data_IF_617429003061
#
_entry.id   IF_617429003061
#
_cell.length_a   1.000
_cell.length_b   1.000
_cell.length_c   1.000
_cell.angle_alpha   90.00
_cell.angle_beta   90.00
_cell.angle_gamma   90.00
#
_symmetry.space_group_name_H-M   'P 1'
#
loop_
_entity.id
_entity.type
_entity.pdbx_description
1 polymer ?
#
# COMPACT_ATOMS: atom_id res chain seq x y z
N UNK A 1 -4.81 32.18 -40.37
CA UNK A 1 -5.53 30.39 -39.86
C UNK A 1 -5.94 30.65 -38.36
N UNK A 2 -7.18 31.32 -38.38
CA UNK A 2 -7.46 31.84 -36.86
C UNK A 2 -8.34 30.84 -36.68
N UNK A 3 -8.21 30.19 -35.04
CA UNK A 3 -9.22 29.23 -34.57
C UNK A 3 -9.82 29.82 -33.27
N UNK A 4 -10.88 30.42 -32.88
CA UNK A 4 -11.58 30.87 -31.89
C UNK A 4 -12.14 29.33 -31.71
N UNK A 5 -12.23 29.43 -30.49
CA UNK A 5 -13.13 28.28 -29.20
C UNK A 5 -13.28 29.26 -27.89
N UNK A 6 -14.19 29.59 -28.07
CA UNK A 6 -15.18 29.16 -26.57
C UNK A 6 -15.75 28.05 -25.79
N UNK A 7 -16.39 28.00 -24.96
CA UNK A 7 -16.87 27.24 -24.10
C UNK A 7 -16.68 26.13 -23.65
N UNK A 8 -17.08 25.61 -21.80
CA UNK A 8 -17.08 24.83 -21.44
C UNK A 8 -16.69 24.42 -20.17
N UNK A 9 -17.83 24.92 -19.32
CA UNK A 9 -18.47 24.89 -17.74
C UNK A 9 -17.30 23.74 -17.11
N UNK A 10 -17.58 24.34 -15.55
CA UNK A 10 -17.71 23.45 -14.42
C UNK A 10 -16.98 22.45 -13.98
N UNK A 11 -16.44 23.14 -13.09
CA UNK A 11 -15.95 22.07 -11.63
C UNK A 11 -16.32 22.35 -10.16
N UNK A 12 -17.12 21.89 -9.61
CA UNK A 12 -17.65 22.22 -8.20
C UNK A 12 -16.65 21.05 -7.79
N UNK A 13 -16.00 22.13 -6.45
CA UNK A 13 -15.64 21.38 -5.49
C UNK A 13 -16.32 20.64 -4.54
N UNK A 14 -16.53 19.72 -4.36
CA UNK A 14 -17.30 18.82 -2.71
C UNK A 14 -15.89 18.63 -2.11
N UNK A 15 -15.62 18.92 -1.06
CA UNK A 15 -15.47 18.95 0.50
C UNK A 15 -16.36 18.17 1.35
N UNK A 16 -15.38 17.12 1.82
CA UNK A 16 -15.99 16.18 2.58
C UNK A 16 -15.50 16.04 3.75
N UNK A 17 -16.07 16.90 5.13
CA UNK A 17 -15.89 16.09 6.70
C UNK A 17 -16.62 15.19 7.02
N UNK A 18 -16.14 14.30 7.92
CA UNK A 18 -16.79 13.22 8.45
C UNK A 18 -17.51 13.15 9.56
N UNK A 19 -18.91 12.14 9.26
CA UNK A 19 -19.61 12.39 10.41
C UNK A 19 -19.61 11.20 11.59
N UNK A 20 -19.25 11.82 12.83
CA UNK A 20 -19.30 10.55 13.92
C UNK A 20 -20.59 10.28 14.50
N UNK A 21 -21.20 8.80 14.70
CA UNK A 21 -22.35 8.88 15.26
C UNK A 21 -22.05 8.01 16.74
N UNK A 22 -22.49 8.84 17.86
CA UNK A 22 -22.30 8.05 18.80
C UNK A 22 -23.62 6.68 19.45
N UNK A 23 -23.05 6.13 19.80
CA UNK A 23 -24.20 5.08 20.56
C UNK A 23 -25.01 5.31 22.02
N UNK A 24 -25.98 5.71 22.20
CA UNK A 24 -26.66 5.77 23.28
C UNK A 24 -27.42 4.64 23.50
N UNK A 25 -27.09 4.08 24.56
CA UNK A 25 -27.75 2.89 25.58
C UNK A 25 -28.65 3.11 25.95
N UNK A 26 -30.28 2.08 25.49
CA UNK A 26 -31.05 2.30 26.30
C UNK A 26 -31.68 0.45 26.94
N UNK A 27 -31.95 0.77 28.18
CA UNK A 27 -32.12 -0.45 28.80
C UNK A 27 -33.32 -0.70 29.36
N UNK A 28 -34.09 -2.11 28.35
CA UNK A 28 -35.61 -2.28 29.47
C UNK A 28 -35.45 -3.86 29.28
N UNK A 29 -35.53 -3.98 30.85
CA UNK A 29 -36.29 -5.20 31.57
C UNK A 29 -37.51 -5.52 32.29
N UNK A 30 -38.30 -6.32 30.78
CA UNK A 30 -39.73 -7.24 31.75
C UNK A 30 -39.15 -8.22 31.91
N UNK A 31 -39.34 -8.70 33.06
CA UNK A 31 -39.89 -10.12 33.34
C UNK A 31 -41.10 -10.38 33.30
N UNK A 32 -41.49 -11.20 32.60
CA UNK A 32 -42.86 -12.03 33.02
C UNK A 32 -42.70 -13.81 32.78
N UNK A 33 -43.26 -14.59 34.01
CA UNK A 33 -43.07 -15.72 34.19
C UNK A 33 -44.53 -16.31 33.57
N UNK A 34 -44.38 -17.80 33.39
CA UNK A 34 -45.80 -18.11 33.30
C UNK A 34 -45.42 -19.85 32.86
N UNK A 35 -46.00 -20.25 33.66
CA UNK A 35 -45.56 -22.04 33.64
C UNK A 35 -46.30 -23.08 32.33
N UNK A 36 -45.58 -23.73 32.20
CA UNK A 36 -45.93 -25.40 32.52
C UNK A 36 -47.40 -25.95 30.68
N UNK A 37 -46.49 -26.86 30.29
CA UNK A 37 -47.12 -28.03 29.89
C UNK A 37 -46.12 -29.18 29.25
N UNK A 38 -45.40 -30.17 30.29
CA UNK A 38 -45.22 -31.75 29.67
C UNK A 38 -45.69 -32.37 28.73
N UNK A 39 -45.30 -32.63 27.51
CA UNK A 39 -45.22 -34.14 26.69
C UNK A 39 -43.94 -34.39 26.35
N UNK A 40 -43.99 -35.69 27.13
CA UNK A 40 -42.67 -36.88 27.00
C UNK A 40 -42.97 -37.25 25.22
N UNK A 41 -41.53 -37.55 24.44
CA UNK A 41 -41.61 -38.24 23.53
C UNK A 41 -39.94 -38.94 23.39
N UNK A 42 -40.27 -39.78 24.40
CA UNK A 42 -39.17 -40.96 24.21
C UNK A 42 -38.12 -41.07 23.05
N UNK A 43 -36.73 -40.91 23.71
CA UNK A 43 -35.43 -41.29 23.35
C UNK A 43 -35.13 -42.61 23.46
N UNK A 44 -34.03 -43.28 22.39
CA UNK A 44 -33.49 -44.44 22.60
C UNK A 44 -32.29 -44.12 22.24
N UNK A 45 -31.14 -43.81 23.77
CA UNK A 45 -29.94 -43.44 23.50
C UNK A 45 -29.29 -45.11 23.16
N UNK A 46 -28.25 -44.64 22.37
CA UNK A 46 -27.24 -45.63 22.20
C UNK A 46 -25.78 -44.97 21.20
N UNK A 47 -24.89 -44.20 22.34
CA UNK A 47 -23.75 -44.85 21.59
C UNK A 47 -23.24 -44.05 20.82
N UNK A 48 -23.08 -42.76 20.72
CA UNK A 48 -21.76 -41.52 19.62
C UNK A 48 -21.16 -40.36 20.73
N UNK A 49 -20.41 -41.18 21.65
CA UNK A 49 -19.35 -39.48 21.93
C UNK A 49 -18.65 -39.00 21.56
N UNK A 50 -18.64 -39.46 20.50
CA UNK A 50 -16.77 -39.42 20.05
C UNK A 50 -16.87 -38.32 18.46
N UNK A 51 -18.77 -38.39 18.20
CA UNK A 51 -18.81 -37.61 16.97
C UNK A 51 -19.76 -36.13 16.64
N UNK A 52 -20.07 -35.49 18.16
CA UNK A 52 -20.73 -34.69 18.44
C UNK A 52 -20.30 -33.04 18.62
N UNK A 53 -18.69 -33.28 18.69
CA UNK A 53 -17.76 -32.02 18.17
C UNK A 53 -17.99 -31.66 16.97
N UNK A 54 -17.56 -32.06 16.05
CA UNK A 54 -17.93 -32.01 14.69
C UNK A 54 -18.95 -31.75 13.72
N UNK A 55 -20.22 -32.11 14.35
CA UNK A 55 -21.54 -31.86 13.48
C UNK A 55 -21.95 -30.34 13.93
N UNK A 56 -21.45 -29.61 15.61
CA UNK A 56 -21.98 -28.38 15.51
C UNK A 56 -21.36 -27.11 14.52
N UNK A 57 -20.20 -27.46 14.01
CA UNK A 57 -19.41 -26.30 13.30
C UNK A 57 -19.89 -26.65 11.57
N UNK A 58 -20.52 -27.78 11.53
CA UNK A 58 -20.84 -28.15 10.35
C UNK A 58 -22.32 -27.92 10.38
N UNK A 59 -23.00 -27.90 11.07
CA UNK A 59 -24.58 -27.07 11.02
C UNK A 59 -24.34 -25.97 11.27
N UNK A 60 -23.53 -25.11 11.64
CA UNK A 60 -23.31 -23.81 11.85
C UNK A 60 -22.56 -23.32 10.62
N UNK A 61 -21.82 -23.68 10.01
CA UNK A 61 -21.90 -23.49 8.55
C UNK A 61 -22.81 -23.65 7.15
N UNK A 62 -23.69 -24.54 7.48
CA UNK A 62 -24.87 -25.13 6.43
C UNK A 62 -25.95 -23.50 7.15
N UNK A 63 -26.50 -23.38 8.02
CA UNK A 63 -27.33 -22.26 8.55
C UNK A 63 -26.75 -21.02 7.70
N UNK A 64 -25.12 -20.61 7.97
CA UNK A 64 -24.51 -19.49 7.38
C UNK A 64 -25.10 -19.01 5.76
N UNK A 65 -24.61 -20.84 5.43
CA UNK A 65 -24.80 -20.31 3.83
C UNK A 65 -25.97 -19.96 3.14
N UNK A 66 -27.27 -21.16 3.73
CA UNK A 66 -28.41 -20.57 3.61
C UNK A 66 -29.24 -19.58 4.04
N UNK A 67 -28.43 -19.05 4.77
CA UNK A 67 -28.34 -17.03 5.34
C UNK A 67 -28.03 -16.16 4.38
N UNK A 68 -27.28 -16.45 3.74
CA UNK A 68 -26.91 -15.85 2.86
C UNK A 68 -27.43 -15.38 1.38
N UNK A 69 -28.71 -15.75 1.52
CA UNK A 69 -29.72 -15.50 0.03
C UNK A 69 -30.56 -16.32 -0.06
N UNK A 70 -31.96 -15.69 -0.24
CA UNK A 70 -33.37 -16.67 -0.17
C UNK A 70 -33.52 -17.47 -1.83
N UNK A 71 -32.63 -17.19 -2.39
CA UNK A 71 -32.35 -18.14 -3.68
C UNK A 71 -31.75 -19.30 -3.17
N UNK A 72 -31.25 -19.58 -2.36
CA UNK A 72 -30.53 -20.75 -1.53
C UNK A 72 -31.22 -21.68 -1.20
N UNK A 73 -31.84 -22.99 -1.74
CA UNK A 73 -32.28 -23.64 -0.79
C UNK A 73 -32.07 -25.42 -0.64
N UNK A 74 -30.86 -25.34 -1.20
CA UNK A 74 -30.23 -26.28 -0.45
C UNK A 74 -28.39 -26.51 -0.13
N UNK A 75 -28.25 -26.49 0.60
CA UNK A 75 -26.34 -26.86 0.63
C UNK A 75 -26.00 -28.35 1.49
N UNK A 76 -24.99 -28.71 0.73
CA UNK A 76 -24.47 -30.02 1.44
C UNK A 76 -22.56 -30.14 1.30
N UNK A 77 -22.75 -30.70 2.01
CA UNK A 77 -20.64 -30.34 1.62
C UNK A 77 -19.99 -32.14 2.18
N UNK A 78 -18.85 -32.08 2.08
CA UNK A 78 -18.34 -33.32 2.44
C UNK A 78 -17.14 -32.71 3.31
N UNK A 79 -18.00 -33.10 4.88
CA UNK A 79 -17.23 -33.09 6.04
C UNK A 79 -16.07 -34.21 6.02
N UNK A 80 -15.85 -34.92 5.45
CA UNK A 80 -14.96 -35.89 6.03
C UNK A 80 -13.82 -35.77 5.29
N UNK A 81 -13.98 -35.95 3.97
CA UNK A 81 -12.66 -35.49 3.17
C UNK A 81 -12.64 -34.48 2.16
N UNK A 82 -13.53 -33.78 2.54
CA UNK A 82 -13.20 -32.20 1.99
C UNK A 82 -13.38 -31.80 0.31
N UNK A 83 -14.09 -32.88 -0.44
CA UNK A 83 -13.68 -33.36 -1.81
C UNK A 83 -15.00 -32.28 -2.65
N UNK A 84 -15.96 -32.15 -2.45
CA UNK A 84 -17.10 -31.99 -2.95
C UNK A 84 -18.46 -30.90 -1.88
N UNK A 85 -18.81 -30.00 -3.02
CA UNK A 85 -19.90 -29.04 -2.25
C UNK A 85 -20.76 -29.27 -3.37
N UNK A 86 -22.05 -29.06 -2.64
CA UNK A 86 -23.24 -29.28 -4.04
C UNK A 86 -24.32 -28.05 -3.36
N UNK A 87 -24.47 -26.81 -4.18
CA UNK A 87 -25.30 -25.96 -3.89
C UNK A 87 -26.75 -26.28 -4.78
N UNK A 88 -28.05 -25.55 -3.94
CA UNK A 88 -29.33 -26.06 -4.69
C UNK A 88 -29.61 -24.94 -4.55
N UNK A 89 -29.92 -24.17 -5.80
CA UNK A 89 -30.51 -22.29 -5.78
C UNK A 89 -32.01 -22.42 -6.83
N UNK A 90 -32.76 -21.95 -6.29
CA UNK A 90 -33.76 -21.48 -7.03
C UNK A 90 -34.12 -20.20 -7.62
N UNK A 91 -33.88 -20.29 -8.81
CA UNK A 91 -34.05 -18.53 -9.12
C UNK A 91 -35.12 -18.61 -10.24
N UNK A 92 -35.57 -17.51 -10.54
CA UNK A 92 -37.20 -17.05 -11.37
C UNK A 92 -36.79 -17.12 -12.90
N UNK A 93 -37.51 -18.14 -13.40
CA UNK A 93 -37.24 -18.62 -14.66
C UNK A 93 -37.58 -16.97 -15.75
N UNK A 94 -36.77 -15.97 -15.79
CA UNK A 94 -37.49 -15.23 -17.02
C UNK A 94 -37.01 -15.44 -18.32
N UNK A 95 -37.35 -15.53 -19.51
CA UNK A 95 -37.18 -15.76 -20.54
C UNK A 95 -35.76 -15.41 -21.15
N UNK A 96 -34.60 -16.09 -20.72
CA UNK A 96 -33.22 -15.87 -21.25
C UNK A 96 -32.18 -17.09 -20.75
N UNK A 97 -31.12 -17.39 -21.73
CA UNK A 97 -30.75 -18.57 -21.77
C UNK A 97 -29.49 -17.92 -20.88
N UNK A 98 -29.02 -18.51 -19.44
CA UNK A 98 -28.12 -18.09 -18.51
C UNK A 98 -27.20 -19.11 -18.31
N UNK A 99 -25.82 -18.78 -18.81
CA UNK A 99 -24.58 -19.58 -18.61
C UNK A 99 -24.17 -19.81 -16.82
N UNK A 100 -24.40 -20.55 -15.95
CA UNK A 100 -24.04 -20.30 -15.16
C UNK A 100 -22.54 -21.13 -15.23
N UNK A 101 -22.37 -22.15 -15.84
CA UNK A 101 -20.89 -21.93 -15.33
C UNK A 101 -19.97 -21.21 -15.87
N UNK A 102 -20.04 -20.42 -16.82
CA UNK A 102 -19.04 -19.21 -17.20
C UNK A 102 -19.07 -18.21 -16.08
N UNK A 103 -20.26 -17.84 -15.50
CA UNK A 103 -20.53 -17.28 -14.13
C UNK A 103 -19.95 -17.80 -12.73
N UNK A 104 -20.10 -19.12 -12.83
CA UNK A 104 -19.48 -19.74 -11.77
C UNK A 104 -17.87 -20.16 -11.47
N UNK A 105 -17.58 -19.92 -12.63
CA UNK A 105 -16.05 -19.83 -12.91
C UNK A 105 -15.51 -18.63 -12.84
N UNK A 106 -16.02 -17.78 -13.00
CA UNK A 106 -16.02 -16.29 -13.56
C UNK A 106 -15.61 -15.83 -11.85
N UNK A 107 -16.75 -16.22 -10.81
CA UNK A 107 -16.34 -15.87 -9.39
C UNK A 107 -15.32 -16.65 -8.61
N UNK A 108 -15.41 -17.98 -9.10
CA UNK A 108 -14.44 -19.15 -8.71
C UNK A 108 -13.24 -18.75 -8.42
N UNK A 109 -12.56 -17.79 -9.82
CA UNK A 109 -11.03 -17.31 -9.68
C UNK A 109 -11.09 -15.84 -9.17
N UNK A 110 -11.75 -15.40 -8.45
CA UNK A 110 -12.07 -14.53 -8.04
C UNK A 110 -12.26 -14.50 -6.55
N UNK A 111 -12.71 -15.64 -6.05
CA UNK A 111 -12.79 -16.03 -4.70
C UNK A 111 -11.83 -16.20 -3.79
N UNK A 112 -11.66 -15.31 -3.13
CA UNK A 112 -10.25 -15.55 -1.73
C UNK A 112 -10.73 -16.58 -1.09
N UNK A 113 -10.04 -17.49 -0.59
CA UNK A 113 -10.29 -18.59 0.14
C UNK A 113 -9.39 -18.03 1.63
N UNK A 114 -8.34 -17.57 1.74
CA UNK A 114 -7.50 -16.96 2.59
C UNK A 114 -6.35 -15.81 2.16
N UNK A 115 -6.09 -14.99 2.61
CA UNK A 115 -5.32 -13.76 1.44
C UNK A 115 -4.76 -12.69 3.05
N UNK A 116 -3.54 -12.38 3.03
CA UNK A 116 -2.88 -11.60 4.05
C UNK A 116 -3.15 -10.12 3.07
N UNK A 117 -3.79 -9.36 3.70
CA UNK A 117 -3.89 -8.16 2.84
C UNK A 117 -2.51 -7.57 2.62
N UNK A 118 -2.37 -7.22 1.01
CA UNK A 118 -1.44 -6.10 0.71
C UNK A 118 -0.15 -7.21 0.15
N UNK A 119 -0.43 -8.61 0.33
CA UNK A 119 0.22 -9.97 -0.11
C UNK A 119 -0.42 -11.04 -0.95
N UNK A 120 0.46 -10.51 -2.09
CA UNK A 120 -0.48 -11.58 -3.50
C UNK A 120 0.66 -12.80 -3.44
N UNK A 121 1.53 -12.86 -3.34
CA UNK A 121 2.37 -13.89 -3.24
C UNK A 121 3.46 -13.82 -2.44
N UNK A 122 3.87 -15.38 -1.50
CA UNK A 122 5.15 -15.40 -0.83
C UNK A 122 5.99 -16.73 -1.66
N UNK A 123 7.46 -16.91 -1.79
CA UNK A 123 8.14 -17.66 -2.00
C UNK A 123 9.42 -17.67 -1.35
N UNK A 124 9.67 -19.17 -1.35
CA UNK A 124 11.05 -19.57 -0.06
C UNK A 124 12.22 -19.67 -1.22
N UNK A 125 13.03 -19.26 -0.98
CA UNK A 125 14.15 -18.73 -1.78
C UNK A 125 15.56 -19.41 -0.85
N UNK A 126 16.42 -19.71 -1.02
CA UNK A 126 17.47 -20.65 -0.39
C UNK A 126 18.44 -19.68 -1.02
N UNK A 127 19.52 -18.62 -0.28
CA UNK A 127 20.21 -17.73 -0.61
C UNK A 127 21.75 -18.28 0.15
N UNK A 128 22.59 -18.71 -1.14
CA UNK A 128 23.88 -18.97 -0.19
C UNK A 128 24.69 -18.03 -0.25
N UNK A 129 24.87 -17.41 1.45
CA UNK A 129 25.87 -16.29 1.67
C UNK A 129 27.37 -16.20 1.28
N UNK A 130 28.29 -15.30 1.42
CA UNK A 130 29.01 -15.01 0.50
C UNK A 130 30.54 -16.07 1.96
N UNK A 131 30.05 -16.96 2.83
CA UNK A 131 30.21 -17.42 4.03
C UNK A 131 30.27 -18.96 3.39
N UNK A 132 29.35 -19.05 2.58
CA UNK A 132 29.41 -20.73 2.20
C UNK A 132 27.97 -21.39 3.13
N UNK A 133 27.48 -20.50 3.48
CA UNK A 133 26.04 -20.56 4.54
C UNK A 133 24.96 -20.49 3.77
N UNK A 134 24.21 -21.55 3.49
CA UNK A 134 22.59 -21.12 3.45
C UNK A 134 21.58 -20.65 4.40
N UNK A 135 21.05 -19.85 3.53
CA UNK A 135 20.27 -18.93 4.52
C UNK A 135 18.53 -19.21 3.46
N UNK A 136 17.52 -19.55 3.96
CA UNK A 136 16.31 -19.22 3.46
C UNK A 136 15.65 -18.26 3.70
N UNK A 137 15.15 -17.45 2.43
CA UNK A 137 15.04 -16.30 2.64
C UNK A 137 13.47 -16.14 2.24
N UNK A 138 12.46 -15.54 2.59
CA UNK A 138 10.37 -15.35 2.47
C UNK A 138 10.74 -14.11 1.40
N UNK A 139 10.41 -14.15 0.00
CA UNK A 139 10.25 -13.22 -1.12
C UNK A 139 9.07 -13.07 -1.10
N UNK A 140 8.47 -12.06 -0.47
CA UNK A 140 6.67 -11.58 -0.62
C UNK A 140 6.62 -10.39 -1.93
N UNK A 141 5.67 -10.56 -2.88
CA UNK A 141 4.76 -9.83 -3.77
C UNK A 141 3.97 -8.96 -3.21
N UNK A 142 4.08 -8.15 -2.80
CA UNK A 142 3.32 -7.19 -1.82
C UNK A 142 4.06 -6.52 -0.39
N UNK A 143 3.43 -5.47 -0.44
CA UNK A 143 4.11 -4.91 1.29
C UNK A 143 2.78 -4.79 2.46
N UNK A 144 3.35 -5.51 3.33
CA UNK A 144 2.44 -5.33 4.43
C UNK A 144 3.36 -5.51 5.45
N UNK A 145 4.28 -4.51 6.09
CA UNK A 145 5.01 -4.95 7.08
C UNK A 145 4.37 -4.84 8.83
N UNK A 146 3.32 -4.33 8.49
CA UNK A 146 2.32 -4.33 10.32
C UNK A 146 1.82 -6.17 10.68
N UNK A 147 1.82 -6.92 9.43
CA UNK A 147 1.51 -8.15 9.44
C UNK A 147 2.48 -9.44 9.31
N UNK A 148 3.59 -8.60 9.03
CA UNK A 148 4.73 -9.85 9.11
C UNK A 148 5.07 -9.24 10.15
N UNK A 149 5.09 -8.25 11.22
CA UNK A 149 5.18 -8.12 12.68
C UNK A 149 4.82 -8.92 13.67
N UNK A 150 3.59 -9.45 13.12
CA UNK A 150 2.50 -10.24 14.10
C UNK A 150 2.92 -11.60 14.32
N UNK A 151 3.86 -11.65 12.67
CA UNK A 151 4.57 -13.20 12.80
C UNK A 151 6.23 -13.31 13.21
N UNK A 152 6.63 -12.27 14.04
CA UNK A 152 7.78 -12.20 14.54
C UNK A 152 8.27 -13.04 15.31
N UNK A 153 7.93 -14.59 15.71
CA UNK A 153 7.97 -15.40 16.28
C UNK A 153 8.53 -16.50 14.94
N UNK A 154 8.57 -16.63 13.94
CA UNK A 154 8.85 -17.23 12.68
C UNK A 154 9.38 -16.55 11.94
N UNK A 155 9.54 -14.99 11.97
CA UNK A 155 10.65 -14.33 11.41
C UNK A 155 11.17 -13.80 12.11
N UNK A 156 12.24 -13.63 11.78
CA UNK A 156 13.49 -12.61 11.77
C UNK A 156 13.83 -11.31 11.18
N UNK A 157 13.06 -10.26 12.09
CA UNK A 157 12.46 -8.74 11.74
C UNK A 157 13.19 -7.45 11.46
N UNK A 158 14.68 -8.23 12.37
CA UNK A 158 15.94 -7.26 12.40
C UNK A 158 16.63 -7.21 10.80
N UNK A 159 16.04 -8.05 10.14
CA UNK A 159 16.56 -8.08 8.53
C UNK A 159 15.91 -8.07 7.62
N UNK A 160 14.55 -7.86 7.98
CA UNK A 160 13.37 -7.80 6.93
C UNK A 160 14.34 -6.27 6.06
N UNK A 161 13.72 -6.30 4.85
CA UNK A 161 13.97 -5.47 3.66
C UNK A 161 12.73 -5.38 2.74
N UNK A 162 12.45 -4.07 2.08
CA UNK A 162 11.60 -3.97 1.65
C UNK A 162 12.40 -3.13 0.49
N UNK A 163 12.37 -3.22 -0.95
CA UNK A 163 12.12 -2.21 -2.32
C UNK A 163 11.64 -1.01 -2.22
N UNK A 164 10.24 -0.68 -1.30
CA UNK A 164 9.81 1.00 -1.44
C UNK A 164 10.37 1.56 -0.52
N UNK A 165 10.86 2.06 -0.75
CA UNK A 165 11.10 3.39 -0.15
C UNK A 165 10.84 4.19 1.04
N UNK A 166 8.89 4.48 0.27
CA UNK A 166 8.23 4.66 1.54
C UNK A 166 7.77 4.26 2.34
N UNK A 167 7.28 3.02 2.02
CA UNK A 167 6.78 1.70 3.30
C UNK A 167 8.62 2.08 4.56
N UNK A 168 9.58 1.66 3.74
CA UNK A 168 10.51 1.98 4.81
C UNK A 168 11.15 3.20 5.38
N UNK A 169 10.54 4.00 4.71
CA UNK A 169 11.09 6.15 5.46
C UNK A 169 9.62 5.87 6.92
N UNK A 170 8.81 5.24 6.49
CA UNK A 170 7.40 5.57 7.40
C UNK A 170 7.54 4.34 8.50
N UNK A 171 8.40 3.77 8.41
CA UNK A 171 8.48 2.42 9.65
C UNK A 171 9.51 2.45 10.41
N UNK A 172 10.74 2.34 9.58
CA UNK A 172 11.91 2.15 9.78
C UNK A 172 13.27 4.10 10.00
N UNK A 173 12.18 5.20 9.56
CA UNK A 173 12.44 6.01 9.63
C UNK A 173 13.98 6.59 7.99
N UNK A 174 13.88 7.78 8.06
CA UNK A 174 14.83 8.07 7.15
C UNK A 174 15.92 7.79 6.70
N UNK A 175 17.14 7.44 7.37
CA UNK A 175 17.97 7.04 7.05
C UNK A 175 17.80 5.27 6.64
N UNK A 176 17.01 4.46 7.15
CA UNK A 176 16.74 3.40 6.55
C UNK A 176 15.96 4.00 5.08
N UNK A 177 15.60 4.53 4.89
CA UNK A 177 14.82 4.62 3.50
C UNK A 177 16.57 5.16 2.67
N UNK A 178 17.45 6.31 2.77
CA UNK A 178 18.31 6.18 2.46
C UNK A 178 19.44 5.17 2.00
N UNK A 179 19.56 4.00 2.86
CA UNK A 179 20.21 2.98 2.48
C UNK A 179 19.44 2.03 1.48
N UNK A 180 18.34 1.95 1.13
CA UNK A 180 17.29 1.44 0.51
C UNK A 180 17.31 2.01 -0.81
N UNK A 181 17.34 3.43 -1.05
CA UNK A 181 18.00 3.56 -1.88
C UNK A 181 19.06 3.32 -2.75
N UNK A 182 20.34 3.92 -1.88
CA UNK A 182 21.61 3.24 -2.04
C UNK A 182 21.86 1.87 -2.56
N UNK A 183 20.92 1.20 -2.50
CA UNK A 183 20.84 -0.23 -2.53
C UNK A 183 20.03 -0.52 -3.86
N UNK A 184 18.59 0.00 -3.77
CA UNK A 184 18.27 -0.33 -5.38
C UNK A 184 18.99 -0.04 -6.24
N UNK A 185 19.54 1.59 -6.36
CA UNK A 185 19.99 2.25 -7.32
C UNK A 185 21.23 1.48 -7.86
N UNK A 186 22.14 0.51 -6.90
CA UNK A 186 23.12 0.13 -7.16
C UNK A 186 22.67 -1.07 -7.60
N UNK A 187 21.77 -2.30 -6.97
CA UNK A 187 21.06 -3.43 -7.42
C UNK A 187 20.81 -3.23 -9.38
N UNK A 188 20.19 -2.11 -9.39
CA UNK A 188 19.92 -1.83 -11.22
C UNK A 188 20.94 -1.86 -11.74
N UNK A 189 22.05 -1.04 -11.44
CA UNK A 189 23.51 -1.24 -12.07
C UNK A 189 24.18 -2.51 -12.01
N UNK A 190 24.03 -3.02 -11.14
CA UNK A 190 24.57 -4.27 -11.01
C UNK A 190 23.86 -5.63 -11.92
N UNK A 191 22.71 -5.58 -11.79
CA UNK A 191 22.37 -6.38 -13.25
C UNK A 191 22.87 -6.21 -14.49
N UNK A 192 23.77 -4.81 -14.94
CA UNK A 192 24.24 -4.79 -16.64
C UNK A 192 25.43 -4.82 -16.51
N UNK A 193 25.57 -5.03 -15.02
CA UNK A 193 27.76 -5.12 -15.31
C UNK A 193 28.26 -3.69 -14.71
N UNK A 194 27.66 -2.75 -14.66
CA UNK A 194 27.61 -0.88 -14.34
C UNK A 194 28.67 -0.88 -13.04
N UNK A 195 29.42 -0.91 -12.69
CA UNK A 195 30.12 -0.57 -11.58
C UNK A 195 30.27 1.04 -11.10
N UNK A 196 29.55 1.55 -9.73
CA UNK A 196 29.22 2.85 -9.66
C UNK A 196 29.67 2.87 -8.35
N UNK A 197 30.64 4.11 -8.43
CA UNK A 197 31.65 4.53 -7.10
C UNK A 197 30.31 4.42 -5.89
N UNK A 198 30.64 4.15 -4.88
CA UNK A 198 28.74 3.94 -3.70
C UNK A 198 29.13 5.79 -2.98
N UNK A 199 30.24 6.70 -3.66
CA UNK A 199 30.29 7.80 -2.97
C UNK A 199 29.24 8.51 -4.01
N UNK A 200 29.00 8.51 -4.96
CA UNK A 200 27.99 8.87 -6.08
C UNK A 200 26.78 8.94 -6.15
N UNK A 201 26.11 7.80 -5.37
CA UNK A 201 24.81 6.70 -4.92
C UNK A 201 24.53 7.63 -3.52
N UNK A 202 25.41 7.71 -2.67
CA UNK A 202 25.43 8.18 -1.17
C UNK A 202 25.06 9.32 -1.40
N UNK A 203 25.92 10.40 -2.42
CA UNK A 203 25.29 12.01 -2.69
C UNK A 203 23.78 12.56 -3.33
N UNK A 204 23.56 11.60 -3.88
CA UNK A 204 22.40 11.31 -4.78
C UNK A 204 21.23 10.95 -3.37
N UNK A 205 21.05 9.53 -2.69
CA UNK A 205 20.72 9.06 -1.70
C UNK A 205 20.24 10.39 -0.57
N UNK A 206 21.32 11.10 -0.05
CA UNK A 206 21.54 11.83 0.98
C UNK A 206 20.87 13.58 0.29
N UNK A 207 21.16 13.67 -0.99
CA UNK A 207 20.64 14.74 -1.30
C UNK A 207 18.84 14.71 -1.62
N UNK A 208 18.48 13.69 -1.88
CA UNK A 208 17.15 12.96 -2.09
C UNK A 208 16.18 13.22 -0.86
N UNK A 209 16.67 13.26 0.65
CA UNK A 209 16.04 12.85 1.99
C UNK A 209 17.12 13.64 2.58
N UNK A 210 17.86 14.89 2.43
CA UNK A 210 18.03 16.03 3.50
C UNK A 210 17.14 16.45 4.09
N UNK A 211 16.08 16.90 3.82
CA UNK A 211 14.88 17.58 4.74
C UNK A 211 14.23 16.35 5.81
N UNK A 212 14.49 15.13 5.82
CA UNK A 212 13.93 13.96 6.31
C UNK A 212 12.63 13.14 5.82
N UNK A 213 12.39 14.16 4.68
CA UNK A 213 11.77 12.87 3.84
C UNK A 213 11.88 12.60 2.45
N UNK A 214 11.54 11.66 2.11
CA UNK A 214 11.96 11.22 0.55
C UNK A 214 11.33 12.33 -0.77
N UNK A 215 12.32 12.35 -1.08
CA UNK A 215 12.01 13.69 -2.43
C UNK A 215 12.31 13.50 -3.77
N UNK A 216 11.72 13.25 -4.64
CA UNK A 216 11.69 12.61 -6.17
C UNK A 216 12.72 14.21 -6.55
N UNK A 217 13.38 14.00 -7.84
CA UNK A 217 14.18 14.40 -8.53
C UNK A 217 13.44 15.07 -9.77
N UNK A 218 12.22 15.89 -9.45
CA UNK A 218 11.31 16.08 -10.92
C UNK A 218 10.95 17.73 -10.20
N UNK A 219 9.68 18.05 -11.14
CA UNK A 219 9.51 19.19 -11.18
C UNK A 219 8.63 19.86 -9.50
N UNK A 220 7.90 18.16 -8.78
CA UNK A 220 7.83 18.73 -7.68
C UNK A 220 8.67 18.91 -6.27
N UNK A 221 9.78 18.17 -6.20
CA UNK A 221 10.88 18.08 -5.33
C UNK A 221 11.90 19.57 -5.89
N UNK A 222 11.71 20.30 -7.17
CA UNK A 222 12.35 21.40 -7.33
C UNK A 222 11.59 22.83 -6.65
N UNK A 223 10.54 22.74 -6.44
CA UNK A 223 9.52 23.39 -5.29
C UNK A 223 10.03 24.22 -4.07
N UNK A 224 10.85 23.31 -3.61
CA UNK A 224 11.07 23.68 -2.16
C UNK A 224 12.27 24.22 -2.76
N UNK A 225 13.18 24.10 -3.18
CA UNK A 225 14.62 24.63 -3.37
C UNK A 225 14.09 26.53 -3.21
N UNK A 226 15.38 27.01 -2.75
CA UNK A 226 15.62 28.62 -2.39
C UNK A 226 15.85 29.55 -2.70
N UNK A 227 15.88 28.94 -4.52
CA UNK A 227 16.43 29.69 -5.59
C UNK A 227 15.58 30.18 -6.44
N UNK A 228 14.42 31.29 -6.66
CA UNK A 228 13.43 31.44 -7.31
C UNK A 228 13.88 31.07 -9.19
N UNK A 229 14.99 31.68 -9.58
CA UNK A 229 15.55 31.80 -10.87
C UNK A 229 16.25 30.61 -10.86
N UNK A 230 16.35 29.25 -9.91
CA UNK A 230 17.07 28.25 -10.61
C UNK A 230 15.79 27.20 -11.05
N UNK A 231 14.30 27.64 -10.24
CA UNK A 231 13.48 26.77 -10.37
C UNK A 231 12.53 27.14 -11.47
N UNK A 232 12.88 28.90 -12.19
CA UNK A 232 12.29 29.17 -13.78
C UNK A 232 12.89 28.45 -14.88
N UNK A 233 14.43 28.59 -14.50
CA UNK A 233 15.12 27.78 -15.27
C UNK A 233 14.67 26.17 -15.54
N UNK A 234 14.29 24.86 -14.93
CA UNK A 234 13.84 24.36 -15.08
C UNK A 234 12.41 23.88 -15.79
N UNK A 235 11.49 24.20 -15.43
CA UNK A 235 10.55 24.09 -16.06
C UNK A 235 9.35 25.08 -15.42
N UNK A 236 8.38 25.16 -16.08
CA UNK A 236 7.09 25.75 -15.66
C UNK A 236 7.38 27.34 -15.35
N UNK A 237 8.31 27.99 -15.95
CA UNK A 237 8.89 29.23 -15.38
C UNK A 237 7.64 30.49 -15.29
N UNK A 238 6.59 30.83 -16.03
CA UNK A 238 5.19 31.80 -15.62
C UNK A 238 4.81 31.39 -14.06
N UNK A 239 4.71 29.79 -13.93
CA UNK A 239 3.93 29.67 -12.46
C UNK A 239 4.74 29.74 -11.31
N UNK A 240 6.03 30.02 -11.52
CA UNK A 240 7.76 29.89 -10.27
C UNK A 240 7.30 32.19 -10.84
N UNK A 241 7.54 32.61 -11.56
CA UNK A 241 7.62 33.90 -12.15
C UNK A 241 6.52 34.85 -11.07
N UNK A 242 5.03 33.66 -11.33
CA UNK A 242 3.70 34.12 -10.73
C UNK A 242 4.08 34.18 -9.04
N UNK A 243 4.26 32.81 -8.47
CA UNK A 243 4.34 32.60 -7.77
C UNK A 243 5.36 33.41 -6.66
N UNK A 244 6.84 33.85 -7.17
CA UNK A 244 7.65 34.44 -6.51
C UNK A 244 6.84 35.93 -6.26
N UNK A 245 6.46 36.51 -7.19
CA UNK A 245 5.87 37.74 -7.25
C UNK A 245 4.89 37.93 -5.88
N UNK A 246 3.96 37.51 -6.79
CA UNK A 246 2.87 37.16 -5.71
C UNK A 246 3.82 36.99 -4.20
N UNK A 247 4.46 36.26 -3.80
CA UNK A 247 5.22 36.08 -2.74
C UNK A 247 5.94 37.13 -1.93
N UNK A 248 6.68 37.77 -2.81
CA UNK A 248 7.66 38.75 -3.02
C UNK A 248 8.93 38.08 -2.44
N UNK A 249 9.29 36.67 -3.29
CA UNK A 249 10.61 36.45 -2.90
C UNK A 249 11.95 37.09 -3.84
N UNK A 250 12.91 37.20 -2.57
CA UNK A 250 13.95 37.30 -3.07
C UNK A 250 14.91 36.49 -3.05
N UNK A 251 15.46 36.49 -4.54
CA UNK A 251 16.70 35.08 -4.62
C UNK A 251 18.16 36.31 -4.63
N UNK A 252 18.70 35.17 -3.55
CA UNK A 252 20.26 35.35 -3.39
C UNK A 252 21.11 35.60 -3.92
N UNK A 253 20.92 34.58 -5.38
CA UNK A 253 22.28 34.69 -6.35
C UNK A 253 23.37 33.78 -5.82
N UNK A 254 22.97 32.68 -5.26
CA UNK A 254 23.41 31.48 -4.83
C UNK A 254 23.42 30.36 -5.45
N UNK A 255 22.72 30.02 -5.91
CA UNK A 255 22.53 29.15 -7.35
C UNK A 255 23.21 29.22 -8.37
N UNK A 256 24.05 28.27 -9.07
CA UNK A 256 24.97 28.32 -10.45
C UNK A 256 24.03 29.03 -11.35
N UNK A 257 22.64 28.65 -11.54
CA UNK A 257 21.72 28.79 -12.23
C UNK A 257 21.26 30.19 -12.10
N UNK A 258 21.25 31.02 -10.72
CA UNK A 258 20.90 32.21 -10.62
C UNK A 258 21.97 33.36 -11.49
N UNK A 259 23.33 32.95 -10.70
CA UNK A 259 24.47 33.53 -11.22
C UNK A 259 24.57 33.65 -12.60
N UNK A 260 24.33 32.73 -13.35
CA UNK A 260 24.50 32.63 -14.71
C UNK A 260 23.54 33.77 -15.12
N UNK A 261 22.00 33.57 -15.44
CA UNK A 261 21.01 34.52 -15.76
C UNK A 261 21.90 36.43 -15.34
N UNK A 262 21.91 36.52 -14.14
CA UNK A 262 22.70 37.69 -13.67
C UNK A 262 23.90 38.59 -14.16
N UNK A 263 24.57 37.01 -15.21
CA UNK A 263 25.85 37.60 -15.55
C UNK A 263 27.17 37.58 -14.70
N UNK A 264 26.60 37.09 -13.05
CA UNK A 264 27.80 37.12 -11.90
C UNK A 264 28.55 35.67 -11.62
N UNK A 265 29.65 35.88 -11.14
CA UNK A 265 30.30 34.30 -11.22
C UNK A 265 29.81 33.55 -10.30
N UNK A 266 30.08 32.34 -10.38
CA UNK A 266 29.62 31.34 -9.83
C UNK A 266 30.38 30.97 -8.55
N UNK A 267 29.83 30.75 -7.21
CA UNK A 267 30.40 30.30 -6.19
C UNK A 267 30.56 28.67 -6.23
N UNK A 268 31.77 28.33 -6.93
CA UNK A 268 32.15 26.87 -7.50
C UNK A 268 33.37 26.59 -7.69
N UNK A 269 34.48 26.02 -7.37
CA UNK A 269 35.65 25.94 -8.15
C UNK A 269 36.61 27.20 -7.18
N UNK A 270 37.13 27.86 -8.75
CA UNK A 270 37.94 29.14 -8.33
C UNK A 270 37.36 30.00 -7.95
N UNK A 271 35.58 30.10 -7.82
CA UNK A 271 34.92 31.33 -7.64
C UNK A 271 34.57 30.85 -5.82
N UNK A 272 35.12 30.05 -5.37
CA UNK A 272 35.09 29.99 -3.88
C UNK A 272 35.35 31.38 -2.63
N UNK A 273 36.89 32.00 -3.18
CA UNK A 273 37.31 32.22 -3.18
C UNK A 273 38.01 33.99 -3.15
N UNK A 274 37.67 35.31 -2.79
CA UNK A 274 38.57 36.54 -3.51
C UNK A 274 40.08 36.21 -2.91
N UNK A 275 40.06 37.66 -4.32
CA UNK A 275 41.83 37.97 -4.43
C UNK A 275 41.89 39.07 -3.91
N UNK A 276 42.59 39.26 -2.78
CA UNK A 276 43.30 40.72 -2.48
C UNK A 276 44.89 41.09 -3.19
N UNK A 277 44.95 42.01 -3.90
CA UNK A 277 45.94 42.44 -3.72
C UNK A 277 47.24 43.31 -2.73
N UNK A 278 47.89 42.62 -2.16
CA UNK A 278 48.44 43.81 -0.77
C UNK A 278 48.93 44.97 -1.58
N UNK A 279 48.48 46.14 -0.81
CA UNK A 279 49.00 47.46 -1.00
C UNK A 279 50.22 47.62 -0.35
N UNK A 280 51.70 48.17 -0.99
CA UNK A 280 52.91 48.73 -0.31
C UNK A 280 52.77 50.03 0.30
#
# INVERSE_FOLDING_TARGET
>A
VDYESEEGEGASDQEQEPEAEDRQEDASSQEISGEGSNENLSVPQTSKETELEETSQDWARIKTVLGLSQSIEGYTFDSKDGLWCELTMALPLTKMHFDLTSLVVKHAEKSIIMETVGITRCLLNDVTKKDGKKETVLNTEGINMHELFNHGCSLDLNRLYCNDVHSMANIYGIEAAVRVIEKEIKDVFAVYGIEVDPRHLSLVADYMCFEGMYKPLNRFGIQSNTSPLQQMSFETTFKFLKQATILGAHDKLQSPSACLVVGKVVKGGTGLFDLKQPLK
#
